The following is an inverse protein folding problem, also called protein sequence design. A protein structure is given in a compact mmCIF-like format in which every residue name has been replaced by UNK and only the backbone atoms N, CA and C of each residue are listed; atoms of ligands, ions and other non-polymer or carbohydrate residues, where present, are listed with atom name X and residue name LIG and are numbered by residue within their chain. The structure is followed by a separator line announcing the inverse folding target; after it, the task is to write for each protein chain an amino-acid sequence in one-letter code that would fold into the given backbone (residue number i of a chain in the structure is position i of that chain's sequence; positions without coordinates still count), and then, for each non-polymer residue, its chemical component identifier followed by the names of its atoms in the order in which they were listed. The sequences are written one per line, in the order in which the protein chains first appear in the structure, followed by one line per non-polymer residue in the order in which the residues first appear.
data_IF_170255757350
#
_entry.id   IF_170255757350
#
_cell.length_a   1.000
_cell.length_b   1.000
_cell.length_c   1.000
_cell.angle_alpha   90.00
_cell.angle_beta   90.00
_cell.angle_gamma   90.00
#
_symmetry.space_group_name_H-M   'P 1'
#
loop_
_entity.id
_entity.type
_entity.pdbx_description
1 polymer ?
#
# COMPACT_ATOMS: atom_id res chain seq x y z
N UNK A 1 25.24 33.34 16.22
CA UNK A 1 25.28 34.40 16.25
C UNK A 1 24.10 34.86 15.55
N UNK A 2 23.39 35.70 15.97
CA UNK A 2 21.98 36.83 14.61
C UNK A 2 21.91 35.63 13.65
N UNK A 3 20.76 35.11 13.48
CA UNK A 3 20.94 34.73 11.73
C UNK A 3 19.38 34.52 11.39
N UNK A 4 18.81 34.43 10.26
CA UNK A 4 17.63 34.35 9.73
C UNK A 4 17.70 32.82 9.50
N UNK A 5 16.93 32.25 10.75
CA UNK A 5 16.46 30.40 10.61
C UNK A 5 14.90 30.20 10.60
N UNK A 6 14.45 28.72 10.40
CA UNK A 6 13.34 28.75 10.27
C UNK A 6 12.58 28.44 11.51
N UNK A 7 11.46 29.27 11.59
CA UNK A 7 10.40 29.09 12.50
C UNK A 7 9.46 27.81 12.23
N UNK A 8 9.01 27.15 13.17
CA UNK A 8 7.70 26.21 12.98
C UNK A 8 6.54 26.29 13.77
N UNK A 9 5.62 26.43 13.64
CA UNK A 9 4.44 27.16 14.31
C UNK A 9 3.68 25.98 14.72
N UNK A 10 3.83 25.40 15.50
CA UNK A 10 3.02 24.01 16.48
C UNK A 10 1.81 24.06 16.24
N UNK A 11 1.16 24.87 16.57
CA UNK A 11 -0.51 24.99 16.48
C UNK A 11 -0.80 24.71 14.75
N UNK A 12 0.03 25.72 13.84
CA UNK A 12 -0.74 25.22 12.37
C UNK A 12 -0.06 23.84 12.26
N UNK A 13 0.85 23.25 12.67
CA UNK A 13 1.59 22.21 11.72
C UNK A 13 0.97 20.91 12.33
N UNK A 14 0.66 19.88 11.20
CA UNK A 14 -0.57 18.95 11.59
C UNK A 14 0.45 17.33 11.52
N UNK A 15 1.78 17.46 11.52
CA UNK A 15 2.54 16.36 11.50
C UNK A 15 3.30 15.74 10.51
N UNK A 16 2.70 16.01 8.99
CA UNK A 16 2.21 14.83 8.27
C UNK A 16 3.66 14.86 7.20
N UNK A 17 4.80 15.14 7.71
CA UNK A 17 5.85 14.97 7.48
C UNK A 17 6.51 15.31 6.26
N UNK A 18 6.12 16.37 5.05
CA UNK A 18 7.02 16.79 4.19
C UNK A 18 7.45 17.61 4.43
N UNK A 19 7.78 18.13 5.36
CA UNK A 19 9.09 19.30 5.22
C UNK A 19 10.33 18.25 6.08
N UNK A 20 9.89 17.59 6.79
CA UNK A 20 11.18 16.65 7.17
C UNK A 20 11.89 16.43 5.27
N UNK A 21 11.37 15.22 4.52
CA UNK A 21 11.28 14.95 3.56
C UNK A 21 11.83 15.75 2.41
N UNK A 22 11.37 17.10 2.56
CA UNK A 22 12.29 17.89 1.50
C UNK A 22 13.59 18.61 2.15
N UNK A 23 13.55 18.53 3.28
CA UNK A 23 14.87 18.93 4.27
C UNK A 23 16.19 18.57 3.38
N UNK A 24 17.01 19.13 2.72
CA UNK A 24 18.21 18.84 2.00
C UNK A 24 19.23 17.92 3.64
N UNK A 25 19.23 19.37 4.21
CA UNK A 25 20.13 19.16 5.50
C UNK A 25 19.39 17.98 6.63
N UNK A 26 18.56 17.21 6.37
CA UNK A 26 17.91 16.43 7.28
C UNK A 26 17.72 16.96 8.73
N UNK A 27 17.68 18.80 8.49
CA UNK A 27 17.41 19.54 9.82
C UNK A 27 16.29 19.29 10.88
N UNK A 28 14.86 18.84 9.78
CA UNK A 28 13.91 18.74 10.66
C UNK A 28 13.43 17.42 11.05
N UNK A 29 13.12 16.88 12.05
CA UNK A 29 12.15 15.85 12.69
C UNK A 29 11.15 15.84 12.89
N UNK A 30 10.64 14.67 13.81
CA UNK A 30 8.82 14.46 13.86
C UNK A 30 9.26 14.32 15.47
N UNK A 31 8.96 15.03 16.37
CA UNK A 31 9.01 14.88 18.05
C UNK A 31 7.28 15.07 18.10
N UNK A 32 6.45 14.37 18.46
CA UNK A 32 5.21 13.96 19.47
C UNK A 32 4.30 14.69 18.00
N UNK A 33 4.38 14.22 16.81
CA UNK A 33 3.39 14.00 15.94
C UNK A 33 3.66 15.98 15.24
N UNK A 34 4.61 16.43 15.78
CA UNK A 34 5.02 18.27 15.33
C UNK A 34 6.73 18.18 14.85
N UNK A 35 6.75 19.09 13.64
CA UNK A 35 7.73 19.28 13.20
C UNK A 35 8.49 20.10 14.03
N UNK A 36 9.83 19.96 13.98
CA UNK A 36 10.89 20.44 14.80
C UNK A 36 11.73 20.71 14.49
N UNK A 37 12.71 21.55 14.83
CA UNK A 37 14.35 21.71 14.20
C UNK A 37 15.21 20.57 15.40
N UNK A 38 15.80 19.98 14.86
CA UNK A 38 16.98 18.92 15.97
C UNK A 38 17.60 19.38 16.41
N UNK A 39 18.58 20.32 15.46
CA UNK A 39 19.33 21.38 16.15
C UNK A 39 19.73 22.85 14.81
N UNK A 40 20.19 23.74 15.61
CA UNK A 40 20.02 25.43 15.06
C UNK A 40 21.10 25.06 13.99
N UNK A 41 22.05 24.02 14.31
CA UNK A 41 23.63 24.27 13.45
C UNK A 41 22.95 23.29 12.19
N UNK A 42 22.42 22.61 12.55
CA UNK A 42 21.68 22.00 10.99
C UNK A 42 20.93 22.67 10.02
N UNK A 43 20.44 23.78 10.16
CA UNK A 43 19.13 24.48 9.01
C UNK A 43 20.40 25.70 8.50
N UNK A 44 20.44 25.30 7.44
CA UNK A 44 21.29 26.45 6.81
C UNK A 44 20.65 27.97 6.38
N UNK A 45 19.36 27.79 6.64
CA UNK A 45 18.55 29.24 6.46
C UNK A 45 17.92 29.45 4.90
N UNK A 46 17.85 28.12 4.09
CA UNK A 46 17.88 28.31 2.98
C UNK A 46 16.03 28.19 2.49
N UNK A 47 15.33 27.00 3.42
CA UNK A 47 13.93 27.24 3.25
C UNK A 47 13.50 26.14 2.50
N UNK A 48 13.75 25.30 1.93
CA UNK A 48 13.19 24.67 1.16
C UNK A 48 12.36 23.90 1.78
N UNK A 49 12.11 23.64 2.93
CA UNK A 49 10.92 23.33 3.74
C UNK A 49 9.88 23.91 3.71
N UNK A 50 9.70 25.62 3.02
CA UNK A 50 8.54 26.26 3.14
C UNK A 50 7.60 25.84 1.98
N UNK A 51 7.84 25.91 0.75
CA UNK A 51 6.72 25.74 0.10
C UNK A 51 6.17 23.84 0.06
N UNK A 52 6.65 23.01 1.17
CA UNK A 52 6.17 21.85 1.32
C UNK A 52 5.23 21.50 2.19
N UNK A 53 5.04 22.77 3.20
CA UNK A 53 4.19 22.87 4.04
C UNK A 53 2.68 23.34 3.56
N UNK A 54 1.63 22.33 3.27
CA UNK A 54 0.37 22.41 2.61
C UNK A 54 -0.23 23.29 3.76
N UNK A 55 -0.01 23.40 5.27
CA UNK A 55 -0.48 24.30 6.66
C UNK A 55 0.02 25.59 6.64
N UNK A 56 1.19 25.61 6.06
CA UNK A 56 1.74 26.92 5.75
C UNK A 56 2.40 27.20 7.32
N UNK A 57 3.03 26.54 8.00
CA UNK A 57 3.35 26.17 9.29
C UNK A 57 4.80 27.13 9.40
N UNK A 58 5.35 27.29 8.22
CA UNK A 58 6.93 27.34 8.40
C UNK A 58 7.31 28.77 7.84
N UNK A 59 8.27 29.21 8.53
CA UNK A 59 8.04 31.07 8.29
C UNK A 59 9.81 30.93 8.57
N UNK A 60 10.29 32.14 8.04
CA UNK A 60 11.58 32.59 8.74
C UNK A 60 11.15 33.25 10.06
N UNK A 61 12.46 33.50 10.77
CA UNK A 61 12.54 34.28 12.01
C UNK A 61 13.85 34.51 11.77
N UNK A 62 14.43 36.02 12.46
CA UNK A 62 15.61 36.45 12.90
C UNK A 62 16.05 36.53 14.30
N UNK A 63 16.82 35.29 14.97
CA UNK A 63 16.99 34.86 16.24
C UNK A 63 18.85 34.46 16.72
N UNK A 64 19.05 34.87 17.77
CA UNK A 64 19.87 34.05 18.04
C UNK A 64 19.90 32.52 17.95
N UNK A 65 20.84 32.19 17.31
CA UNK A 65 21.12 30.68 17.05
C UNK A 65 22.65 30.26 16.63
N UNK A 66 23.31 29.03 16.40
CA UNK A 66 24.44 28.44 16.31
C UNK A 66 24.51 28.55 15.07
N UNK A 67 25.97 28.89 14.35
CA UNK A 67 26.47 28.72 12.70
C UNK A 67 25.91 27.65 12.14
N UNK A 68 25.74 27.71 10.55
CA UNK A 68 25.61 26.39 10.12
C UNK A 68 26.89 25.27 10.16
N UNK A 69 26.55 24.30 10.63
CA UNK A 69 27.75 23.13 10.76
C UNK A 69 27.73 21.85 9.62
N UNK A 70 28.20 22.40 8.35
CA UNK A 70 28.32 21.40 7.75
C UNK A 70 28.86 20.37 7.53
N UNK A 71 30.27 20.26 8.33
CA UNK A 71 30.60 18.86 8.87
C UNK A 71 29.85 17.83 9.97
N UNK A 72 29.11 18.41 10.74
CA UNK A 72 27.88 18.24 11.48
C UNK A 72 26.90 17.39 11.17
N UNK A 73 26.27 17.97 9.94
CA UNK A 73 25.43 17.88 9.53
C UNK A 73 25.42 16.39 8.20
N UNK A 74 27.08 16.31 7.77
CA UNK A 74 27.62 15.46 6.74
C UNK A 74 27.03 14.23 7.85
N UNK A 75 27.98 14.19 8.99
CA UNK A 75 28.07 13.30 10.18
C UNK A 75 26.49 12.68 10.29
N UNK A 76 25.15 13.47 10.77
CA UNK A 76 24.35 13.14 11.10
C UNK A 76 23.85 12.34 10.03
N UNK A 77 24.28 12.16 8.62
CA UNK A 77 23.72 12.15 7.41
C UNK A 77 23.48 10.82 6.98
N UNK A 78 25.24 10.84 7.66
CA UNK A 78 26.33 9.13 7.55
C UNK A 78 25.68 8.58 8.55
N UNK A 79 25.71 8.79 9.80
CA UNK A 79 24.93 7.99 11.02
C UNK A 79 23.61 7.58 10.67
N UNK A 80 22.90 8.39 10.30
CA UNK A 80 21.35 8.00 9.68
C UNK A 80 21.47 6.70 8.72
N UNK A 81 22.29 6.89 7.62
CA UNK A 81 22.27 5.61 6.87
C UNK A 81 23.12 4.60 7.55
N UNK A 82 23.74 4.48 8.46
CA UNK A 82 24.06 3.04 9.25
C UNK A 82 23.18 2.71 10.54
N UNK A 83 22.21 3.39 10.91
CA UNK A 83 21.09 3.60 12.12
C UNK A 83 19.85 3.50 11.44
N UNK A 84 19.27 2.54 10.51
CA UNK A 84 17.74 2.50 10.75
C UNK A 84 16.98 2.06 11.56
N UNK A 85 16.37 2.79 12.46
CA UNK A 85 15.63 2.90 13.50
C UNK A 85 14.20 2.51 13.54
N UNK A 86 14.08 1.16 13.94
CA UNK A 86 12.44 0.64 13.72
C UNK A 86 11.75 1.84 13.50
N UNK A 87 10.84 2.01 12.97
CA UNK A 87 9.12 2.91 13.24
C UNK A 87 8.61 2.01 14.59
N UNK A 88 7.97 3.37 15.20
CA UNK A 88 7.66 2.92 16.24
C UNK A 88 6.31 2.39 16.59
N UNK A 89 6.32 1.36 17.35
CA UNK A 89 4.58 1.01 17.31
C UNK A 89 3.99 1.51 17.76
N UNK A 90 2.93 1.73 17.58
CA UNK A 90 1.59 1.98 18.09
C UNK A 90 0.62 0.23 18.33
N UNK A 91 1.14 -0.28 19.42
CA UNK A 91 0.25 -1.46 20.17
C UNK A 91 -0.91 -2.12 19.45
N UNK A 92 0.00 -3.28 18.95
CA UNK A 92 -0.90 -4.49 19.37
C UNK A 92 -0.03 -5.74 19.15
N UNK A 93 0.04 -6.00 20.56
CA UNK A 93 0.87 -7.76 21.09
C UNK A 93 1.33 -8.84 19.93
N UNK A 94 2.46 -8.68 19.74
CA UNK A 94 3.05 -10.47 19.75
C UNK A 94 4.39 -9.73 18.73
N UNK A 95 5.28 -10.16 19.58
CA UNK A 95 6.92 -10.68 19.16
C UNK A 95 7.08 -11.86 18.89
N UNK A 96 7.11 -12.22 17.89
CA UNK A 96 7.84 -13.34 17.32
C UNK A 96 8.79 -12.41 16.20
N UNK A 97 10.28 -13.06 16.48
CA UNK A 97 11.28 -13.03 15.58
C UNK A 97 11.13 -13.14 14.10
N UNK A 98 10.39 -12.15 13.31
CA UNK A 98 10.34 -12.28 11.95
C UNK A 98 11.64 -11.97 11.46
N UNK A 99 12.31 -13.02 10.78
CA UNK A 99 13.42 -12.43 9.65
C UNK A 99 12.87 -12.14 8.96
N UNK A 100 13.42 -10.68 8.00
CA UNK A 100 12.61 -9.65 7.41
C UNK A 100 12.64 -10.22 5.82
N UNK A 101 11.73 -11.69 5.75
CA UNK A 101 12.27 -12.45 4.45
C UNK A 101 11.53 -11.66 2.93
N UNK A 102 12.51 -11.06 2.09
CA UNK A 102 11.96 -10.33 1.19
C UNK A 102 11.31 -11.27 0.31
N UNK A 103 9.92 -11.01 0.46
CA UNK A 103 8.44 -11.52 0.09
C UNK A 103 8.68 -11.34 -1.48
N UNK A 104 9.00 -12.19 -2.32
CA UNK A 104 8.84 -11.95 -3.85
C UNK A 104 7.61 -12.11 -4.44
N UNK A 105 6.87 -11.15 -5.65
CA UNK A 105 5.71 -10.83 -5.71
C UNK A 105 5.61 -12.01 -6.76
N UNK A 106 4.26 -12.73 -6.77
CA UNK A 106 3.39 -14.16 -6.96
C UNK A 106 2.58 -13.45 -8.34
N UNK A 107 2.43 -12.63 -8.70
CA UNK A 107 1.48 -12.15 -9.88
C UNK A 107 2.41 -12.54 -11.24
N UNK A 108 1.60 -13.09 -12.02
CA UNK A 108 2.04 -13.56 -13.25
C UNK A 108 1.27 -12.95 -14.81
N UNK A 109 0.63 -11.67 -14.09
CA UNK A 109 0.17 -10.68 -15.42
C UNK A 109 -0.32 -9.07 -14.82
N UNK A 110 -0.49 -9.24 -16.08
CA UNK A 110 -1.09 -7.48 -15.40
C UNK A 110 -2.15 -6.99 -17.02
N UNK A 111 -3.08 -5.92 -17.25
CA UNK A 111 -3.73 -5.76 -15.32
C UNK A 111 -4.23 -6.75 -15.35
N UNK A 112 -4.99 -6.40 -13.54
CA UNK A 112 -5.54 -7.37 -12.65
C UNK A 112 -6.89 -7.13 -12.56
N UNK A 113 -7.31 -6.04 -12.94
CA UNK A 113 -9.08 -5.96 -12.47
C UNK A 113 -9.77 -6.28 -13.43
N UNK A 114 -10.64 -6.83 -13.36
CA UNK A 114 -11.54 -7.49 -14.09
C UNK A 114 -12.23 -6.62 -14.98
N UNK A 115 -12.66 -5.41 -14.71
CA UNK A 115 -12.85 -4.12 -15.96
C UNK A 115 -12.01 -4.38 -16.88
N UNK A 116 -10.58 -4.08 -16.86
CA UNK A 116 -9.46 -3.80 -17.72
C UNK A 116 -9.15 -4.99 -18.67
N UNK A 117 -8.67 -6.07 -18.09
CA UNK A 117 -8.70 -7.25 -18.38
C UNK A 117 -9.28 -7.56 -20.06
N UNK A 118 -8.44 -8.09 -21.07
CA UNK A 118 -9.39 -8.25 -22.50
C UNK A 118 -9.51 -9.87 -22.27
N UNK A 119 -10.95 -10.29 -22.55
CA UNK A 119 -11.27 -11.75 -22.25
C UNK A 119 -10.61 -12.57 -23.05
N UNK A 120 -10.04 -11.73 -24.31
CA UNK A 120 -9.29 -12.69 -25.33
C UNK A 120 -7.44 -12.48 -24.76
N UNK A 121 -7.20 -11.86 -23.65
CA UNK A 121 -5.84 -12.48 -23.57
C UNK A 121 -5.20 -13.38 -23.47
N UNK A 122 -3.99 -13.76 -23.95
CA UNK A 122 -3.47 -14.98 -24.06
C UNK A 122 -3.15 -15.95 -22.97
N UNK A 123 -2.63 -15.06 -21.77
CA UNK A 123 -2.73 -15.54 -20.89
C UNK A 123 -3.59 -16.33 -19.66
N UNK A 124 -4.46 -15.88 -20.18
CA UNK A 124 -5.97 -16.65 -19.78
C UNK A 124 -6.14 -18.38 -20.11
N UNK A 125 -5.98 -18.43 -21.25
CA UNK A 125 -6.04 -19.83 -21.71
C UNK A 125 -5.03 -20.94 -21.00
N UNK A 126 -5.73 -21.77 -20.87
CA UNK A 126 -4.99 -23.19 -20.10
C UNK A 126 -4.54 -22.60 -18.82
N UNK A 127 -5.36 -21.66 -18.12
CA UNK A 127 -4.97 -21.06 -16.53
C UNK A 127 -5.47 -22.22 -15.83
N UNK A 128 -4.96 -21.44 -14.17
CA UNK A 128 -5.56 -21.75 -13.13
C UNK A 128 -5.95 -20.02 -12.59
N UNK A 129 -7.43 -19.78 -12.70
CA UNK A 129 -8.15 -18.13 -12.51
C UNK A 129 -8.21 -18.27 -10.72
N UNK A 130 -7.71 -17.01 -10.25
CA UNK A 130 -8.16 -16.37 -8.95
C UNK A 130 -8.87 -15.65 -9.33
N UNK A 131 -10.04 -15.25 -8.51
CA UNK A 131 -11.42 -14.40 -8.92
C UNK A 131 -11.40 -13.70 -7.26
N UNK A 132 -10.96 -12.22 -6.92
CA UNK A 132 -10.44 -11.93 -5.98
C UNK A 132 -11.51 -10.86 -5.34
N UNK A 133 -12.39 -10.61 -4.15
CA UNK A 133 -12.43 -9.25 -3.75
C UNK A 133 -11.36 -8.31 -3.57
N UNK A 134 -11.22 -7.10 -3.99
CA UNK A 134 -9.78 -6.22 -3.85
C UNK A 134 -10.14 -6.20 -2.13
N UNK A 135 -10.63 -6.40 -1.19
CA UNK A 135 -10.05 -6.25 0.22
C UNK A 135 -9.21 -7.58 0.65
N UNK A 136 -9.75 -8.87 -0.47
CA UNK A 136 -8.94 -9.73 0.26
C UNK A 136 -7.41 -9.88 0.32
N UNK A 137 -6.76 -8.89 -0.86
CA UNK A 137 -5.51 -9.02 -0.83
C UNK A 137 -4.46 -8.00 0.71
N UNK A 138 -5.55 -7.22 1.00
CA UNK A 138 -5.12 -6.17 2.11
C UNK A 138 -5.73 -6.90 3.56
N UNK A 139 -6.66 -7.78 3.55
CA UNK A 139 -6.67 -8.23 4.76
C UNK A 139 -5.88 -9.96 5.09
N UNK A 140 -5.49 -10.10 4.13
CA UNK A 140 -4.92 -11.64 4.44
C UNK A 140 -3.60 -11.74 3.81
N UNK A 141 -2.75 -11.14 4.75
CA UNK A 141 -1.18 -10.72 4.33
C UNK A 141 -0.13 -11.87 3.65
N UNK A 142 -0.73 -13.02 3.14
CA UNK A 142 0.09 -13.94 2.83
C UNK A 142 -0.74 -14.35 1.40
N UNK A 143 -0.89 -13.45 0.99
CA UNK A 143 -1.97 -13.38 -0.02
C UNK A 143 -1.43 -13.54 -1.71
N UNK A 144 -0.25 -13.36 -1.53
CA UNK A 144 0.39 -13.58 -2.90
C UNK A 144 1.34 -15.62 -2.96
N UNK A 145 1.77 -15.85 -1.61
CA UNK A 145 2.01 -17.03 -1.85
C UNK A 145 0.96 -18.12 -1.97
N UNK A 146 -0.20 -17.82 -1.18
CA UNK A 146 -1.56 -18.32 -0.90
C UNK A 146 -2.50 -18.35 -2.35
N UNK A 147 -2.88 -17.48 -2.66
CA UNK A 147 -3.81 -17.36 -3.92
C UNK A 147 -2.99 -17.09 -5.22
N UNK A 148 -1.88 -16.20 -4.91
CA UNK A 148 -1.88 -15.68 -6.43
C UNK A 148 -1.09 -16.72 -7.25
N UNK A 149 0.10 -17.20 -6.38
CA UNK A 149 1.01 -18.30 -7.21
C UNK A 149 0.69 -19.12 -7.89
N UNK A 150 0.99 -19.35 -8.99
CA UNK A 150 0.46 -20.03 -9.95
C UNK A 150 -0.81 -20.43 -10.81
N UNK A 151 -1.74 -18.83 -10.52
CA UNK A 151 -2.84 -18.46 -10.97
C UNK A 151 -2.47 -17.01 -11.96
N UNK A 152 -4.19 -17.17 -12.57
CA UNK A 152 -4.08 -15.90 -13.35
C UNK A 152 -5.11 -15.02 -12.09
N UNK A 153 -4.69 -13.89 -11.93
CA UNK A 153 -5.13 -13.12 -10.96
C UNK A 153 -6.42 -11.79 -11.37
N UNK A 154 -7.73 -12.07 -11.64
CA UNK A 154 -8.61 -11.05 -11.59
C UNK A 154 -9.41 -10.80 -10.52
N UNK A 155 -9.07 -9.24 -9.97
CA UNK A 155 -9.72 -8.59 -8.68
C UNK A 155 -10.77 -7.74 -9.17
N UNK A 156 -11.86 -7.69 -8.29
CA UNK A 156 -12.95 -6.66 -7.92
C UNK A 156 -14.04 -6.76 -7.28
N UNK A 157 -14.46 -5.25 -6.80
CA UNK A 157 -15.52 -5.00 -5.83
C UNK A 157 -16.55 -4.82 -6.88
N UNK A 158 -17.57 -5.54 -6.69
CA UNK A 158 -19.19 -5.26 -7.42
C UNK A 158 -19.86 -3.83 -6.73
N UNK A 159 -19.59 -4.20 -5.51
CA UNK A 159 -20.62 -2.93 -4.63
C UNK A 159 -19.56 -1.42 -4.69
N UNK A 160 -18.36 -1.52 -5.00
CA UNK A 160 -17.43 -0.44 -5.05
C UNK A 160 -17.72 -0.34 -6.97
N UNK A 161 -17.47 -0.47 -7.82
CA UNK A 161 -17.17 -0.36 -9.22
C UNK A 161 -19.06 -0.45 -9.56
N UNK A 162 -19.82 -0.71 -8.61
CA UNK A 162 -21.12 -0.38 -8.91
C UNK A 162 -21.38 -1.13 -10.38
N UNK A 163 -21.28 -2.08 -10.37
CA UNK A 163 -21.12 -3.70 -11.95
C UNK A 163 -21.43 -4.97 -11.17
N UNK A 164 -22.18 -5.62 -12.20
CA UNK A 164 -21.74 -7.43 -12.36
C UNK A 164 -21.16 -7.32 -13.37
N UNK A 165 -20.01 -8.49 -13.11
CA UNK A 165 -19.26 -8.87 -13.36
C UNK A 165 -19.38 -10.34 -14.22
N UNK A 166 -20.75 -10.60 -13.97
CA UNK A 166 -21.49 -11.95 -14.67
C UNK A 166 -20.77 -11.87 -16.82
N UNK A 167 -21.26 -11.26 -17.05
CA UNK A 167 -20.59 -11.05 -18.58
C UNK A 167 -19.86 -11.11 -18.92
N UNK A 168 -18.82 -10.34 -18.56
CA UNK A 168 -17.20 -10.09 -18.63
C UNK A 168 -16.61 -11.67 -18.17
N UNK A 169 -17.17 -12.35 -16.95
CA UNK A 169 -16.35 -13.43 -16.66
C UNK A 169 -17.34 -14.65 -17.79
N UNK A 170 -18.22 -14.62 -18.11
CA UNK A 170 -19.03 -15.63 -19.16
C UNK A 170 -18.00 -15.26 -20.24
N UNK A 171 -17.27 -13.94 -20.78
CA UNK A 171 -16.94 -13.61 -22.13
C UNK A 171 -15.32 -14.57 -22.31
N UNK A 172 -14.65 -14.12 -20.55
CA UNK A 172 -13.53 -14.97 -19.96
C UNK A 172 -13.56 -16.47 -20.13
N UNK A 173 -14.89 -17.01 -20.03
CA UNK A 173 -14.76 -18.69 -20.07
C UNK A 173 -15.09 -19.03 -21.27
N UNK A 174 -15.78 -18.32 -22.54
CA UNK A 174 -16.10 -18.58 -23.55
C UNK A 174 -15.06 -18.76 -24.52
N UNK A 175 -14.16 -17.87 -24.08
CA UNK A 175 -12.90 -17.43 -25.32
C UNK A 175 -11.08 -18.44 -24.80
N UNK A 176 -11.55 -18.95 -23.41
CA UNK A 176 -10.33 -19.72 -22.77
C UNK A 176 -10.43 -21.01 -22.06
N UNK A 177 -9.85 -21.75 -22.15
CA UNK A 177 -9.61 -22.95 -22.24
C UNK A 177 -8.95 -22.58 -20.08
N UNK A 178 -9.73 -23.21 -19.03
CA UNK A 178 -9.61 -23.27 -17.36
C UNK A 178 -9.83 -24.18 -16.93
N UNK A 179 -8.31 -24.44 -16.31
CA UNK A 179 -8.18 -25.50 -15.66
C UNK A 179 -8.45 -25.43 -13.99
N UNK A 180 -8.84 -24.51 -13.44
CA UNK A 180 -9.51 -24.38 -12.40
C UNK A 180 -10.43 -22.62 -11.97
N UNK A 181 -10.92 -22.34 -10.93
CA UNK A 181 -11.14 -21.47 -10.24
C UNK A 181 -11.38 -21.11 -9.25
N UNK A 182 -10.53 -20.51 -8.43
CA UNK A 182 -10.81 -20.15 -6.97
C UNK A 182 -11.29 -18.94 -6.86
N UNK A 183 -12.51 -18.66 -6.05
CA UNK A 183 -12.46 -17.34 -5.50
C UNK A 183 -12.88 -17.14 -3.76
N UNK A 184 -12.09 -15.87 -4.02
CA UNK A 184 -11.74 -15.38 -2.54
C UNK A 184 -12.65 -14.12 -2.53
N UNK A 185 -13.22 -13.80 -1.18
CA UNK A 185 -14.48 -13.04 -1.02
C UNK A 185 -13.75 -12.63 1.09
N UNK A 186 -14.17 -11.88 1.16
CA UNK A 186 -14.60 -11.42 2.56
C UNK A 186 -15.94 -11.71 2.68
N UNK A 187 -15.81 -12.24 4.34
CA UNK A 187 -16.46 -13.12 4.81
C UNK A 187 -18.39 -12.04 5.28
N UNK A 188 -17.98 -10.50 4.62
CA UNK A 188 -18.52 -9.52 4.42
C UNK A 188 -19.74 -9.81 3.47
N UNK A 189 -21.33 -9.29 3.48
CA UNK A 189 -22.14 -9.50 2.67
C UNK A 189 -22.11 -8.95 1.09
N UNK A 190 -21.44 -7.73 1.43
CA UNK A 190 -21.01 -6.99 -0.13
C UNK A 190 -20.01 -7.46 -1.35
N UNK A 191 -19.48 -8.70 -0.54
CA UNK A 191 -18.95 -9.52 -1.17
C UNK A 191 -19.34 -10.79 -2.13
N UNK A 192 -20.89 -11.06 -1.80
CA UNK A 192 -21.67 -12.08 -2.02
C UNK A 192 -22.05 -11.48 -4.21
N UNK A 193 -21.59 -10.13 -4.41
CA UNK A 193 -21.50 -10.35 -5.57
C UNK A 193 -20.78 -10.83 -6.46
N UNK A 194 -19.20 -10.87 -6.36
CA UNK A 194 -18.25 -11.77 -7.40
C UNK A 194 -18.58 -12.71 -7.13
N UNK A 195 -18.93 -13.91 -6.27
CA UNK A 195 -19.32 -15.23 -6.24
C UNK A 195 -20.69 -15.32 -6.90
N UNK A 196 -21.69 -14.62 -7.00
CA UNK A 196 -22.62 -14.55 -7.94
C UNK A 196 -22.28 -14.50 -9.44
N UNK A 197 -21.76 -13.85 -9.37
CA UNK A 197 -21.26 -13.49 -10.96
C UNK A 197 -20.00 -14.73 -11.45
N UNK A 198 -19.46 -15.15 -10.47
CA UNK A 198 -18.21 -15.97 -11.08
C UNK A 198 -19.53 -17.61 -11.17
N UNK A 199 -20.57 -17.57 -10.42
CA UNK A 199 -21.02 -18.88 -10.73
C UNK A 199 -22.61 -18.80 -11.88
N UNK A 200 -22.86 -17.62 -11.64
CA UNK A 200 -23.24 -17.55 -13.02
C UNK A 200 -22.34 -17.39 -14.41
N UNK A 201 -21.29 -16.81 -14.40
CA UNK A 201 -20.44 -17.31 -15.51
C UNK A 201 -19.92 -18.77 -15.55
N UNK A 202 -20.16 -19.59 -14.54
CA UNK A 202 -19.51 -21.01 -14.38
C UNK A 202 -21.14 -21.43 -15.43
N UNK A 203 -22.46 -21.22 -14.84
CA UNK A 203 -23.48 -22.31 -15.24
C UNK A 203 -23.54 -21.34 -16.63
N UNK A 204 -23.49 -20.14 -17.26
CA UNK A 204 -23.62 -20.02 -18.71
C UNK A 204 -22.50 -20.88 -19.35
N UNK A 205 -21.64 -20.61 -19.23
CA UNK A 205 -20.34 -21.26 -19.91
C UNK A 205 -20.53 -22.42 -20.52
N UNK A 206 -21.67 -23.49 -19.83
CA UNK A 206 -21.38 -24.69 -20.07
C UNK A 206 -20.27 -25.42 -19.75
N UNK A 207 -19.20 -25.16 -19.10
CA UNK A 207 -17.97 -25.54 -19.13
C UNK A 207 -17.85 -26.63 -17.69
N UNK A 208 -17.28 -27.57 -17.53
CA UNK A 208 -17.00 -28.06 -15.96
C UNK A 208 -15.93 -27.63 -15.46
N UNK A 209 -15.65 -26.84 -14.46
CA UNK A 209 -14.47 -26.55 -14.30
C UNK A 209 -14.50 -26.43 -12.83
N UNK A 210 -13.24 -27.21 -12.45
CA UNK A 210 -13.50 -27.66 -10.78
C UNK A 210 -13.40 -25.78 -9.78
N UNK A 211 -13.96 -25.71 -9.04
CA UNK A 211 -14.07 -24.48 -8.39
C UNK A 211 -14.29 -24.89 -7.15
N UNK A 212 -13.76 -23.58 -6.16
CA UNK A 212 -13.43 -23.26 -4.76
C UNK A 212 -14.09 -21.88 -4.32
N UNK A 213 -14.37 -21.80 -3.05
CA UNK A 213 -14.76 -20.81 -2.45
C UNK A 213 -14.28 -20.79 -1.28
N UNK A 214 -13.69 -19.32 -1.03
CA UNK A 214 -12.21 -19.52 0.13
C UNK A 214 -12.89 -17.78 0.36
N UNK A 215 -12.98 -17.99 2.02
CA UNK A 215 -13.79 -16.63 2.80
C UNK A 215 -13.06 -16.13 3.74
N UNK A 216 -12.52 -15.22 3.36
CA UNK A 216 -11.11 -14.12 4.75
C UNK A 216 -12.23 -13.59 5.42
N UNK A 217 -12.16 -13.04 6.81
CA UNK A 217 -12.98 -12.74 8.30
C UNK A 217 -12.01 -11.14 8.05
N UNK A 218 -12.82 -10.64 8.39
CA UNK A 218 -12.46 -8.84 8.43
C UNK A 218 -11.45 -9.29 9.67
N UNK A 219 -10.76 -10.03 10.32
CA UNK A 219 -9.39 -10.23 11.07
C UNK A 219 -8.43 -10.90 10.33
N UNK A 220 -8.69 -10.91 8.76
CA UNK A 220 -7.89 -11.63 7.91
C UNK A 220 -7.20 -13.16 7.98
N UNK A 221 -8.22 -13.69 8.84
CA UNK A 221 -7.81 -15.72 8.93
C UNK A 221 -9.28 -15.69 8.00
N UNK A 222 -8.60 -17.11 7.20
CA UNK A 222 -9.36 -17.58 6.19
C UNK A 222 -10.59 -19.27 7.23
N UNK A 223 -11.93 -18.26 6.72
CA UNK A 223 -12.93 -19.49 7.57
C UNK A 223 -13.00 -20.83 6.57
N UNK A 224 -13.07 -21.59 7.49
CA UNK A 224 -13.68 -23.15 6.91
C UNK A 224 -15.21 -23.45 6.32
#
# INVERSE_FOLDING_TARGET
MIRKIIKIDENKCTGCGLCVDACHEDAIVLINGKAQLLRDDYCDGLGDCLPSCPTNAISFEEREALDYDEEAVKLNMENKKTSIPKTLNLNNNDLTNEETTIVSSQLNQWPVQIKLVSPKAEYLNDSNLLIAADCTAYAYGNFHNKFMKNRITLIGCPKLDNVDYSEKLIEILNYNEINSITIVRMEVPCCAGIVNATKKALMESGKVIPWQIVTISTSGEILE
#
